data_IF_496753384309
#
_entry.id   IF_496753384309
#
_cell.length_a   1.000
_cell.length_b   1.000
_cell.length_c   1.000
_cell.angle_alpha   90.00
_cell.angle_beta   90.00
_cell.angle_gamma   90.00
#
_symmetry.space_group_name_H-M   'P 1'
#
loop_
_entity.id
_entity.type
_entity.pdbx_description
1 polymer ?
#
# COMPACT_ATOMS: atom_id res chain seq x y z
N UNK A 1 -39.80 -3.78 36.84
CA UNK A 1 -39.23 -2.72 36.39
C UNK A 1 -38.02 -2.28 35.92
N UNK A 2 -37.34 -2.83 36.51
CA UNK A 2 -35.43 -2.99 36.18
C UNK A 2 -35.30 -3.81 34.79
N UNK A 3 -36.14 -4.37 34.22
CA UNK A 3 -36.18 -5.08 33.03
C UNK A 3 -36.29 -3.81 32.17
N UNK A 4 -37.47 -2.72 32.09
CA UNK A 4 -37.43 -1.59 30.94
C UNK A 4 -36.32 -0.94 31.14
N UNK A 5 -35.03 -0.80 31.74
CA UNK A 5 -34.16 -0.14 31.52
C UNK A 5 -33.81 0.28 29.81
N UNK A 6 -33.75 -0.73 29.20
CA UNK A 6 -33.54 -1.03 27.50
C UNK A 6 -34.14 -0.04 26.90
N UNK A 7 -35.08 0.66 27.67
CA UNK A 7 -36.03 1.95 26.88
C UNK A 7 -35.12 2.80 26.70
N UNK A 8 -34.76 3.35 28.09
CA UNK A 8 -33.57 4.19 27.51
C UNK A 8 -32.85 4.27 26.74
N UNK A 9 -32.23 2.92 26.52
CA UNK A 9 -30.54 2.90 25.58
C UNK A 9 -32.03 2.81 23.94
N UNK A 10 -33.24 2.31 24.00
CA UNK A 10 -34.04 2.97 22.96
C UNK A 10 -34.47 4.04 22.64
N UNK A 11 -34.73 5.05 23.71
CA UNK A 11 -35.06 6.76 23.60
C UNK A 11 -33.41 7.17 23.30
N UNK A 12 -32.33 7.03 23.72
CA UNK A 12 -31.26 7.44 23.26
C UNK A 12 -30.66 7.26 21.86
N UNK A 13 -31.52 6.14 21.38
CA UNK A 13 -30.98 5.94 19.59
C UNK A 13 -31.69 6.79 19.14
N UNK A 14 -33.02 6.87 19.51
CA UNK A 14 -34.21 7.75 18.60
C UNK A 14 -33.99 9.52 19.00
N UNK A 15 -33.30 9.55 19.58
CA UNK A 15 -33.44 10.79 19.99
C UNK A 15 -31.73 11.35 19.30
N UNK A 16 -30.59 10.70 19.21
CA UNK A 16 -29.06 10.93 18.65
C UNK A 16 -29.33 10.98 17.43
N UNK A 17 -28.97 12.46 17.06
CA UNK A 17 -29.08 13.33 15.79
C UNK A 17 -27.91 12.14 14.47
N UNK A 18 -27.11 11.82 15.47
CA UNK A 18 -25.90 10.93 14.40
C UNK A 18 -26.35 10.08 13.84
N UNK A 19 -27.40 9.48 14.27
CA UNK A 19 -27.75 7.86 13.80
C UNK A 19 -29.27 8.05 13.00
N UNK A 20 -29.58 9.24 13.12
CA UNK A 20 -31.54 9.61 12.53
C UNK A 20 -31.07 10.64 11.12
N UNK A 21 -29.63 11.26 11.46
CA UNK A 21 -29.50 11.87 9.92
C UNK A 21 -29.69 11.11 9.01
N UNK A 22 -30.06 11.54 7.62
CA UNK A 22 -30.46 10.90 5.94
C UNK A 22 -29.35 10.14 5.58
N UNK A 23 -28.01 11.16 6.11
CA UNK A 23 -26.79 11.08 5.29
C UNK A 23 -26.23 9.52 6.03
N UNK A 24 -26.39 9.31 7.31
CA UNK A 24 -25.77 8.54 7.64
C UNK A 24 -26.77 6.79 7.51
N UNK A 25 -27.82 7.26 7.51
CA UNK A 25 -28.91 6.05 6.78
C UNK A 25 -28.74 5.95 5.45
N UNK A 26 -28.19 6.83 4.84
CA UNK A 26 -28.21 6.48 3.07
C UNK A 26 -26.75 5.98 3.15
N UNK A 27 -25.69 5.97 3.86
CA UNK A 27 -24.48 4.98 3.84
C UNK A 27 -24.59 4.16 4.36
N UNK A 28 -25.14 3.87 5.36
CA UNK A 28 -25.68 2.63 5.73
C UNK A 28 -26.36 1.62 5.16
N UNK A 29 -27.24 1.72 4.07
CA UNK A 29 -27.98 1.21 3.04
C UNK A 29 -27.13 1.00 2.52
N UNK A 30 -26.11 1.53 1.71
CA UNK A 30 -25.09 1.59 0.58
C UNK A 30 -23.99 0.39 0.80
N UNK A 31 -23.80 0.13 2.26
CA UNK A 31 -22.93 -0.72 2.79
C UNK A 31 -23.68 -2.28 3.38
N UNK A 32 -25.18 -2.20 3.62
CA UNK A 32 -26.17 -3.37 3.81
C UNK A 32 -25.99 -3.36 5.84
N UNK A 33 -25.29 -2.12 6.29
CA UNK A 33 -25.23 -2.38 7.45
C UNK A 33 -26.68 -1.96 8.18
N UNK A 34 -26.97 -2.86 9.10
CA UNK A 34 -28.56 -2.72 9.56
C UNK A 34 -28.24 -1.65 11.31
N UNK A 35 -29.00 -0.76 11.33
CA UNK A 35 -28.69 0.22 12.51
C UNK A 35 -28.58 -0.55 13.61
N UNK A 36 -28.27 -1.70 14.32
CA UNK A 36 -28.35 -2.01 15.65
C UNK A 36 -28.07 -1.52 16.99
N UNK A 37 -28.90 -1.52 17.77
CA UNK A 37 -28.19 -1.19 19.28
C UNK A 37 -27.12 -1.62 19.65
N UNK A 38 -26.70 -2.99 19.47
CA UNK A 38 -24.78 -3.18 19.20
C UNK A 38 -24.12 -2.26 18.49
N UNK A 39 -24.34 -1.93 17.32
CA UNK A 39 -23.47 -1.20 16.36
C UNK A 39 -23.64 0.68 16.94
N UNK A 40 -24.45 0.54 18.07
CA UNK A 40 -24.48 2.09 18.16
C UNK A 40 -23.93 2.38 19.48
N UNK A 41 -23.85 1.08 20.70
CA UNK A 41 -23.27 0.98 21.84
C UNK A 41 -21.96 1.01 21.60
N UNK A 42 -21.30 0.19 20.64
CA UNK A 42 -20.04 0.74 19.93
C UNK A 42 -19.86 1.73 19.29
N UNK A 43 -20.33 2.13 18.84
CA UNK A 43 -20.05 3.59 18.06
C UNK A 43 -19.30 4.90 19.28
N UNK A 44 -20.79 4.86 20.23
CA UNK A 44 -20.86 5.81 21.90
C UNK A 44 -19.17 5.52 22.25
N UNK A 45 -19.24 4.07 22.77
CA UNK A 45 -18.12 3.67 23.25
C UNK A 45 -16.86 4.14 22.32
N UNK A 46 -16.97 4.26 21.30
CA UNK A 46 -15.93 4.43 20.30
C UNK A 46 -15.38 6.25 20.64
N UNK A 47 -16.65 6.95 20.30
CA UNK A 47 -16.50 8.00 20.58
C UNK A 47 -16.07 8.78 21.95
N UNK A 48 -17.18 8.40 23.03
CA UNK A 48 -16.50 9.37 24.02
C UNK A 48 -16.61 8.42 25.62
N UNK A 49 -15.82 7.61 25.06
CA UNK A 49 -15.69 5.77 26.33
C UNK A 49 -15.64 6.07 27.46
N UNK A 50 -15.15 7.43 28.14
CA UNK A 50 -15.38 7.86 29.30
C UNK A 50 -16.39 7.71 29.93
N UNK A 51 -16.67 9.22 29.07
CA UNK A 51 -18.53 9.58 29.68
C UNK A 51 -19.72 8.39 30.25
N UNK A 52 -19.70 7.57 28.88
CA UNK A 52 -20.40 6.46 28.55
C UNK A 52 -20.20 5.66 29.72
N UNK A 53 -18.76 5.34 30.08
CA UNK A 53 -18.79 4.38 31.04
C UNK A 53 -18.88 4.88 32.73
N UNK A 54 -18.15 5.91 32.56
CA UNK A 54 -19.14 6.70 34.27
C UNK A 54 -20.31 6.98 33.88
N UNK A 55 -20.96 7.25 33.29
CA UNK A 55 -22.75 7.07 33.49
C UNK A 55 -23.09 5.35 33.41
N UNK A 56 -22.75 4.96 32.80
CA UNK A 56 -23.26 3.15 33.11
C UNK A 56 -22.41 2.70 34.80
N UNK A 57 -20.78 3.08 35.36
CA UNK A 57 -20.66 3.23 36.84
C UNK A 57 -21.83 3.40 37.66
N UNK A 58 -22.23 4.86 37.11
CA UNK A 58 -22.98 5.80 38.36
C UNK A 58 -24.21 5.05 38.41
N UNK A 59 -24.92 5.02 37.63
CA UNK A 59 -26.50 4.01 36.64
C UNK A 59 -26.34 2.96 37.66
N UNK A 60 -25.39 2.00 37.50
CA UNK A 60 -25.18 0.75 37.89
C UNK A 60 -25.40 0.57 39.76
N UNK A 61 -24.47 1.32 40.48
CA UNK A 61 -24.02 1.53 41.20
C UNK A 61 -25.09 1.99 41.94
N UNK A 62 -26.02 3.31 41.75
CA UNK A 62 -27.33 3.56 42.15
C UNK A 62 -28.23 2.37 42.28
N UNK A 63 -28.55 1.54 41.16
CA UNK A 63 -29.76 0.52 41.23
C UNK A 63 -29.44 -0.60 42.25
N UNK A 64 -27.73 -0.90 42.01
CA UNK A 64 -27.71 -2.05 42.77
C UNK A 64 -27.65 -1.72 44.98
N UNK A 65 -27.24 -0.42 44.87
CA UNK A 65 -27.66 -0.14 45.90
C UNK A 65 -28.82 0.09 46.24
N UNK A 66 -29.89 0.89 46.02
CA UNK A 66 -31.20 0.51 46.01
C UNK A 66 -31.58 -1.22 45.84
N UNK A 67 -31.65 -1.99 45.16
CA UNK A 67 -31.79 -3.47 45.14
C UNK A 67 -31.59 -4.07 46.11
N UNK A 68 -29.83 -3.90 46.67
CA UNK A 68 -29.62 -4.48 48.15
C UNK A 68 -30.14 -3.86 49.04
N UNK A 69 -30.51 -2.60 49.50
CA UNK A 69 -31.17 -1.80 50.18
C UNK A 69 -32.54 -2.94 50.27
N UNK A 70 -33.23 -2.95 49.53
CA UNK A 70 -35.27 -3.93 49.49
C UNK A 70 -34.50 -5.31 49.32
N UNK A 71 -33.60 -6.33 49.89
CA UNK A 71 -33.56 -7.37 49.90
C UNK A 71 -33.13 -7.68 51.37
N UNK A 72 -32.33 -6.46 51.93
CA UNK A 72 -32.03 -6.74 53.27
C UNK A 72 -32.63 -6.12 54.10
N UNK A 73 -33.82 -4.93 53.69
CA UNK A 73 -34.50 -3.67 54.66
C UNK A 73 -35.39 -4.45 55.83
N UNK A 74 -35.96 -6.14 55.67
CA UNK A 74 -36.51 -6.21 57.09
C UNK A 74 -35.58 -7.50 57.94
N UNK A 75 -34.22 -7.69 57.44
CA UNK A 75 -33.35 -8.65 58.35
C UNK A 75 -32.76 -7.81 59.37
N UNK A 76 -32.55 -6.08 58.94
CA UNK A 76 -31.37 -5.77 60.28
C UNK A 76 -31.36 -4.45 59.56
N UNK A 77 -31.92 -3.43 60.82
CA UNK A 77 -31.73 -1.75 61.13
C UNK A 77 -30.92 -1.21 60.73
N UNK A 78 -29.59 -1.69 60.52
CA UNK A 78 -28.43 -1.40 60.46
C UNK A 78 -28.06 -0.76 59.04
N UNK A 79 -28.84 -1.97 57.94
CA UNK A 79 -29.18 -1.76 56.57
C UNK A 79 -30.50 -0.95 56.33
N UNK A 80 -31.02 -0.27 57.02
CA UNK A 80 -32.02 0.62 57.16
C UNK A 80 -31.84 2.02 55.67
N UNK A 81 -30.39 2.51 56.66
CA UNK A 81 -30.14 3.66 55.59
C UNK A 81 -29.40 3.04 54.43
N UNK A 82 -29.83 4.26 53.47
CA UNK A 82 -29.24 3.93 52.00
C UNK A 82 -27.95 4.22 51.75
N UNK A 83 -26.80 4.95 53.18
CA UNK A 83 -25.89 5.83 52.79
C UNK A 83 -24.77 4.23 52.78
N UNK A 84 -25.46 3.30 53.80
CA UNK A 84 -24.93 1.68 54.50
C UNK A 84 -24.57 0.94 53.34
N UNK A 85 -25.66 0.99 52.18
CA UNK A 85 -25.87 0.01 51.28
C UNK A 85 -25.08 0.63 49.94
N UNK A 86 -25.04 2.08 49.87
CA UNK A 86 -24.19 2.38 49.00
C UNK A 86 -22.76 2.27 49.14
N UNK A 87 -22.71 2.40 50.49
CA UNK A 87 -21.02 2.34 50.90
C UNK A 87 -20.42 0.94 50.41
N UNK A 88 -21.25 -0.39 50.83
CA UNK A 88 -20.90 -2.01 51.18
C UNK A 88 -20.99 -2.27 49.20
N UNK A 89 -21.91 -1.45 48.54
CA UNK A 89 -21.88 -1.56 46.70
C UNK A 89 -20.47 -1.11 46.29
N UNK A 90 -20.12 0.43 46.77
CA UNK A 90 -18.73 0.65 46.44
C UNK A 90 -17.64 -0.52 46.66
N UNK A 91 -17.46 -0.73 48.06
CA UNK A 91 -16.41 -1.64 48.40
C UNK A 91 -16.61 -3.10 47.62
N UNK A 92 -17.80 -3.46 47.45
CA UNK A 92 -17.62 -4.51 46.28
C UNK A 92 -17.84 -4.40 44.96
N UNK A 93 -18.22 -3.10 44.53
CA UNK A 93 -17.99 -3.15 42.92
C UNK A 93 -16.54 -2.94 43.06
N UNK A 94 -15.35 -2.38 43.77
CA UNK A 94 -14.51 -2.10 43.47
C UNK A 94 -13.32 -2.95 44.02
N UNK A 95 -13.77 -4.21 44.25
CA UNK A 95 -13.29 -5.40 44.89
C UNK A 95 -12.89 -4.96 46.21
N UNK A 96 -12.61 -4.42 46.75
CA UNK A 96 -12.16 -4.47 48.32
C UNK A 96 -12.81 -4.78 49.18
N UNK A 97 -14.08 -5.04 49.72
CA UNK A 97 -14.22 -5.88 50.78
C UNK A 97 -13.92 -5.66 52.12
N UNK A 98 -14.34 -4.89 52.71
CA UNK A 98 -13.40 -4.56 54.27
C UNK A 98 -14.30 -5.59 55.11
N UNK A 99 -15.07 -6.20 54.69
CA UNK A 99 -16.46 -6.54 55.61
C UNK A 99 -17.22 -6.03 57.23
N UNK A 100 -16.99 -5.29 57.03
CA UNK A 100 -17.76 -3.91 58.22
C UNK A 100 -19.02 -4.12 58.40
N UNK A 101 -19.58 -4.18 56.62
CA UNK A 101 -21.23 -4.73 56.47
C UNK A 101 -21.27 -5.67 55.43
N UNK A 102 -21.68 -6.82 55.66
CA UNK A 102 -22.21 -8.07 54.91
C UNK A 102 -23.73 -8.19 54.69
N UNK A 103 -24.28 -8.52 53.65
CA UNK A 103 -25.27 -9.07 53.68
C UNK A 103 -25.57 -10.27 53.84
N UNK A 104 -26.79 -10.31 55.11
CA UNK A 104 -26.84 -11.47 55.82
C UNK A 104 -27.97 -12.37 54.48
N UNK A 105 -28.99 -11.59 53.84
CA UNK A 105 -29.82 -12.54 52.84
C UNK A 105 -29.40 -13.08 51.80
N UNK A 106 -30.16 -14.32 51.60
CA UNK A 106 -29.48 -14.93 50.16
C UNK A 106 -29.47 -14.27 48.96
N UNK A 107 -30.59 -12.86 48.90
CA UNK A 107 -31.01 -11.99 47.73
C UNK A 107 -30.06 -11.05 48.40
N UNK A 108 -29.52 -10.46 48.93
CA UNK A 108 -28.30 -9.17 49.20
C UNK A 108 -27.08 -10.32 48.58
N UNK A 109 -26.70 -11.25 49.16
CA UNK A 109 -25.77 -12.16 48.58
C UNK A 109 -25.58 -12.63 47.08
N UNK A 110 -26.77 -12.31 45.93
CA UNK A 110 -26.90 -12.74 45.07
C UNK A 110 -26.70 -11.52 44.50
N UNK A 111 -26.92 -10.31 44.88
CA UNK A 111 -26.71 -8.98 44.51
C UNK A 111 -25.40 -8.75 44.72
N UNK A 112 -24.65 -9.00 45.59
CA UNK A 112 -22.95 -8.65 46.05
C UNK A 112 -22.77 -9.09 45.16
N UNK A 113 -22.77 -10.73 44.84
CA UNK A 113 -21.90 -11.26 43.85
C UNK A 113 -21.70 -10.71 42.49
N UNK A 114 -23.00 -10.44 41.47
CA UNK A 114 -23.00 -9.81 40.42
C UNK A 114 -22.62 -8.50 40.81
N UNK A 115 -22.91 -7.71 41.36
CA UNK A 115 -22.06 -6.39 41.92
C UNK A 115 -20.75 -6.48 41.63
N UNK A 116 -19.97 -7.52 41.94
CA UNK A 116 -18.80 -8.38 42.32
C UNK A 116 -18.00 -8.17 40.79
N UNK A 117 -19.23 -9.33 39.62
CA UNK A 117 -18.66 -9.99 38.49
C UNK A 117 -18.96 -8.48 37.33
N UNK A 118 -20.01 -7.68 37.87
CA UNK A 118 -19.82 -6.61 37.16
C UNK A 118 -19.01 -5.29 37.37
N UNK A 119 -18.01 -4.89 38.34
CA UNK A 119 -17.22 -4.71 38.74
C UNK A 119 -16.11 -4.67 38.23
N UNK A 120 -15.77 -6.03 37.73
CA UNK A 120 -14.47 -6.58 37.63
C UNK A 120 -14.41 -6.55 35.57
N UNK A 121 -15.93 -6.61 35.41
CA UNK A 121 -15.80 -6.17 34.08
C UNK A 121 -15.99 -4.94 33.69
N UNK A 122 -16.39 -3.73 34.26
CA UNK A 122 -15.82 -2.24 34.67
C UNK A 122 -14.62 -2.19 34.41
N UNK A 123 -14.15 -2.75 34.96
CA UNK A 123 -12.44 -2.17 35.39
C UNK A 123 -11.84 -3.05 34.11
N UNK A 124 -11.82 -3.53 33.84
CA UNK A 124 -11.41 -4.48 32.30
C UNK A 124 -11.91 -3.26 31.50
N UNK A 125 -13.04 -3.18 31.68
CA UNK A 125 -13.29 -2.12 29.78
C UNK A 125 -12.70 -0.61 30.50
N UNK A 126 -12.77 -0.52 31.66
CA UNK A 126 -11.72 0.92 32.35
C UNK A 126 -10.39 0.89 31.50
N UNK A 127 -9.77 0.05 31.91
CA UNK A 127 -8.38 -0.56 31.62
C UNK A 127 -8.43 -0.23 29.73
N UNK A 128 -8.83 -0.81 29.17
CA UNK A 128 -9.01 -1.06 28.04
C UNK A 128 -9.49 0.25 27.20
N UNK A 129 -10.10 0.95 27.40
CA UNK A 129 -10.40 2.44 27.41
C UNK A 129 -9.11 3.39 27.80
N UNK A 130 -8.40 3.66 28.39
CA UNK A 130 -7.40 4.12 29.04
C UNK A 130 -6.56 3.81 28.17
N UNK A 131 -6.07 2.37 28.10
CA UNK A 131 -4.70 2.07 27.54
C UNK A 131 -4.76 2.58 26.05
N UNK A 132 -5.83 2.70 25.25
CA UNK A 132 -6.30 3.09 24.03
C UNK A 132 -6.41 5.04 23.64
N UNK A 133 -7.03 5.65 24.74
CA UNK A 133 -6.70 7.06 24.81
C UNK A 133 -5.16 7.28 25.06
N UNK A 134 -4.17 7.13 25.85
CA UNK A 134 -2.75 6.83 25.69
C UNK A 134 -2.29 6.66 24.89
N UNK A 135 -2.46 5.26 23.62
CA UNK A 135 -1.55 5.33 22.54
C UNK A 135 -1.69 7.05 21.77
N UNK A 136 -0.63 7.18 21.36
CA UNK A 136 -0.49 8.29 20.61
C UNK A 136 -0.97 8.09 19.42
N UNK A 137 -1.58 9.60 19.19
CA UNK A 137 -2.14 9.61 17.44
C UNK A 137 -1.11 9.60 16.42
N UNK A 138 -1.47 9.25 15.02
CA UNK A 138 -0.61 8.78 13.82
C UNK A 138 -0.02 10.46 13.65
N UNK A 139 -0.47 11.60 14.06
CA UNK A 139 0.11 12.89 13.81
C UNK A 139 1.51 13.16 15.45
N UNK A 140 0.76 12.60 16.77
CA UNK A 140 1.67 13.28 17.69
C UNK A 140 2.71 12.02 17.90
N UNK A 141 2.99 10.57 16.91
CA UNK A 141 3.72 9.79 16.68
C UNK A 141 4.57 9.99 16.20
N UNK A 142 4.32 11.27 14.78
CA UNK A 142 5.64 11.81 14.02
C UNK A 142 6.05 12.95 14.16
N UNK A 143 5.62 13.64 15.59
CA UNK A 143 6.18 14.75 16.03
C UNK A 143 7.29 14.47 17.15
N UNK A 144 6.91 12.95 17.83
CA UNK A 144 7.75 12.28 19.08
C UNK A 144 8.93 11.72 18.22
N UNK A 145 8.46 11.42 17.09
CA UNK A 145 9.74 10.48 15.89
C UNK A 145 10.85 11.67 15.69
N UNK A 146 10.36 12.15 14.94
CA UNK A 146 10.93 13.90 14.88
C UNK A 146 11.50 14.57 15.75
N UNK A 147 10.96 14.83 16.85
CA UNK A 147 11.74 14.64 18.29
C UNK A 147 12.66 13.94 18.68
N UNK A 148 12.77 13.03 18.40
CA UNK A 148 13.87 11.85 18.69
C UNK A 148 14.70 11.94 17.84
N UNK A 149 14.65 12.02 16.50
CA UNK A 149 15.86 12.06 15.62
C UNK A 149 16.61 13.20 16.01
N UNK A 150 16.10 14.74 16.03
CA UNK A 150 16.59 15.63 16.31
C UNK A 150 17.34 15.87 17.53
N UNK A 151 17.03 14.86 18.56
CA UNK A 151 17.72 14.81 19.51
C UNK A 151 18.46 13.34 19.30
N UNK A 152 18.97 12.49 18.98
CA UNK A 152 19.56 11.44 18.66
C UNK A 152 20.89 12.35 17.53
N UNK A 153 20.71 13.34 16.70
CA UNK A 153 21.26 13.42 15.70
C UNK A 153 22.38 14.47 16.86
N UNK A 154 21.70 15.53 17.48
CA UNK A 154 22.44 16.18 18.62
C UNK A 154 23.68 15.22 19.48
N UNK A 155 23.04 14.32 19.67
CA UNK A 155 23.83 13.35 20.46
C UNK A 155 25.11 12.46 19.78
N UNK A 156 24.77 12.59 18.46
CA UNK A 156 25.67 11.80 17.62
C UNK A 156 26.81 12.99 17.26
N UNK A 157 26.48 14.13 17.20
CA UNK A 157 27.24 15.29 16.50
C UNK A 157 28.46 15.66 18.03
N UNK A 158 27.55 15.33 19.11
CA UNK A 158 28.34 15.30 20.66
C UNK A 158 29.27 14.98 20.49
N UNK A 159 29.14 13.39 20.72
CA UNK A 159 29.91 12.31 20.74
C UNK A 159 31.07 12.31 20.03
N UNK A 160 30.30 12.66 18.34
CA UNK A 160 31.64 12.78 17.60
C UNK A 160 32.74 13.12 17.62
N UNK A 161 32.09 15.09 18.21
CA UNK A 161 33.14 15.94 18.74
C UNK A 161 34.25 15.22 19.48
N UNK A 162 33.73 14.16 20.56
CA UNK A 162 34.08 13.77 22.22
C UNK A 162 35.62 13.14 21.19
N UNK A 163 34.75 12.29 20.49
CA UNK A 163 35.80 11.24 19.68
C UNK A 163 37.05 12.11 18.84
N UNK A 164 36.82 13.06 17.99
CA UNK A 164 37.77 13.95 17.40
C UNK A 164 38.56 14.31 18.34
N UNK A 165 38.09 15.26 19.69
CA UNK A 165 38.86 15.53 20.78
C UNK A 165 39.77 14.48 21.46
N UNK A 166 39.45 13.90 21.66
CA UNK A 166 40.37 12.64 22.44
C UNK A 166 41.01 12.13 21.47
N UNK A 167 41.13 12.21 20.24
CA UNK A 167 42.00 11.22 19.21
C UNK A 167 43.08 12.45 19.55
N UNK A 168 42.84 13.74 18.62
CA UNK A 168 43.72 14.77 19.00
C UNK A 168 44.61 14.97 20.22
N UNK A 169 44.17 14.77 21.41
CA UNK A 169 44.98 14.89 22.50
C UNK A 169 45.38 13.45 23.04
N UNK A 170 45.34 12.51 22.39
CA UNK A 170 46.03 11.45 22.26
C UNK A 170 47.10 11.68 21.48
N UNK A 171 47.48 12.46 20.63
CA UNK A 171 48.30 12.58 18.99
C UNK A 171 48.72 13.59 19.80
N UNK A 172 48.36 14.33 20.62
CA UNK A 172 49.37 15.58 21.20
C UNK A 172 50.19 14.78 22.27
N UNK A 173 49.67 14.31 23.50
CA UNK A 173 50.63 13.61 24.39
C UNK A 173 51.82 12.96 23.61
N UNK A 174 51.65 12.05 22.51
CA UNK A 174 52.45 11.37 21.90
C UNK A 174 53.11 11.18 21.71
N UNK A 175 53.24 12.75 20.53
CA UNK A 175 53.84 12.79 19.55
C UNK A 175 54.50 14.63 19.92
N UNK A 176 53.67 15.46 20.07
CA UNK A 176 53.99 16.81 20.33
C UNK A 176 54.85 17.06 21.51
N UNK A 177 55.12 16.16 21.99
CA UNK A 177 55.64 17.09 23.95
C UNK A 177 56.95 15.80 23.98
N UNK A 178 58.06 16.92 24.55
CA UNK A 178 59.30 16.23 24.62
C UNK A 178 59.42 14.88 25.31
N UNK A 179 58.70 15.07 26.27
CA UNK A 179 58.47 13.89 27.54
C UNK A 179 57.17 13.59 27.70
N UNK A 180 56.88 11.71 26.98
CA UNK A 180 55.79 11.34 27.41
C UNK A 180 55.13 10.89 28.63
N UNK A 181 53.84 11.53 29.33
CA UNK A 181 53.23 10.67 30.21
C UNK A 181 52.34 9.56 29.76
N UNK A 182 52.76 8.88 30.06
CA UNK A 182 52.01 7.10 30.23
C UNK A 182 50.72 7.34 31.03
N UNK A 183 50.56 7.68 32.32
CA UNK A 183 49.03 8.20 32.68
C UNK A 183 48.23 8.89 31.74
N UNK A 184 48.67 9.90 31.65
CA UNK A 184 47.67 11.12 30.95
C UNK A 184 47.34 10.30 29.95
N UNK A 185 48.32 9.67 29.10
CA UNK A 185 47.65 9.17 27.32
C UNK A 185 46.98 8.00 27.83
N UNK A 186 46.83 7.24 28.55
CA UNK A 186 46.13 5.80 29.59
C UNK A 186 44.74 6.99 29.44
N UNK A 187 44.54 7.71 30.15
CA UNK A 187 43.15 8.47 30.72
C UNK A 187 42.99 9.24 29.29
N UNK A 188 43.37 9.16 28.39
CA UNK A 188 42.51 10.26 27.25
C UNK A 188 42.46 8.68 26.15
N UNK A 189 42.72 7.14 26.19
CA UNK A 189 42.60 6.38 25.92
C UNK A 189 41.28 6.09 26.07
N UNK A 190 41.48 6.11 27.32
CA UNK A 190 40.09 5.62 27.98
C UNK A 190 38.84 6.26 27.72
N UNK A 191 38.77 7.56 27.47
CA UNK A 191 37.96 8.26 27.25
C UNK A 191 37.65 8.44 26.04
N UNK A 192 38.61 8.35 25.09
CA UNK A 192 38.30 7.95 23.55
C UNK A 192 37.82 6.70 23.07
N UNK A 193 38.05 5.41 23.99
CA UNK A 193 36.95 4.42 23.56
C UNK A 193 35.31 4.15 24.37
N UNK A 194 35.33 4.79 25.19
CA UNK A 194 34.01 5.29 26.01
C UNK A 194 33.58 6.02 24.75
N UNK A 195 34.28 7.19 23.96
CA UNK A 195 33.92 8.03 23.07
C UNK A 195 33.22 7.04 21.69
N UNK A 196 33.73 6.05 21.59
CA UNK A 196 33.69 5.77 20.01
C UNK A 196 32.44 4.72 20.96
N UNK A 197 32.54 4.10 21.77
CA UNK A 197 31.49 3.35 21.84
C UNK A 197 30.22 4.03 22.30
N UNK A 198 29.93 5.21 23.08
CA UNK A 198 28.90 5.93 22.83
C UNK A 198 28.69 6.55 21.38
N UNK A 199 29.68 6.67 20.58
CA UNK A 199 29.07 7.35 18.94
C UNK A 199 28.23 5.98 18.84
N UNK A 200 28.69 4.61 18.52
CA UNK A 200 28.55 3.38 18.14
C UNK A 200 27.09 3.14 18.59
N UNK A 201 26.95 3.71 19.69
CA UNK A 201 25.41 2.99 20.62
C UNK A 201 24.85 3.89 20.06
N UNK A 202 24.43 5.78 20.07
CA UNK A 202 23.49 6.05 19.63
C UNK A 202 23.78 6.31 17.73
N UNK A 203 24.84 6.11 17.15
CA UNK A 203 24.36 5.20 15.48
C UNK A 203 23.37 4.01 15.75
N UNK A 204 23.74 2.70 16.72
CA UNK A 204 22.58 1.98 16.54
C UNK A 204 21.30 2.39 16.95
N UNK A 205 20.78 3.14 17.77
CA UNK A 205 19.60 3.69 18.18
C UNK A 205 19.11 4.75 17.07
N UNK A 206 20.04 5.42 16.53
CA UNK A 206 19.25 5.87 15.62
C UNK A 206 19.13 5.45 14.03
N UNK A 207 19.40 3.84 13.60
CA UNK A 207 19.33 2.80 12.81
C UNK A 207 17.85 2.63 13.40
N UNK A 208 17.39 1.98 14.75
CA UNK A 208 16.67 1.36 15.16
C UNK A 208 15.27 2.39 14.86
N UNK A 209 15.81 3.55 15.04
CA UNK A 209 14.40 4.79 14.97
C UNK A 209 13.79 4.60 13.50
N UNK A 210 15.01 4.85 12.35
CA UNK A 210 14.79 4.71 11.44
C UNK A 210 14.09 3.81 10.60
N UNK A 211 14.47 2.90 11.22
CA UNK A 211 13.75 1.12 10.70
C UNK A 211 12.23 1.47 10.88
N UNK A 212 11.64 1.84 12.21
CA UNK A 212 10.46 2.06 12.88
C UNK A 212 9.75 2.92 11.74
N UNK A 213 9.97 4.28 11.53
CA UNK A 213 9.68 5.04 10.29
C UNK A 213 9.69 4.78 9.39
N UNK A 214 10.32 4.16 8.75
CA UNK A 214 10.08 3.40 7.45
C UNK A 214 8.76 2.15 6.84
N UNK A 215 8.51 2.00 8.26
CA UNK A 215 7.08 0.71 8.03
C UNK A 215 6.09 1.46 7.25
N UNK A 216 5.62 2.86 8.18
CA UNK A 216 4.41 3.89 7.76
C UNK A 216 4.34 4.75 6.66
N UNK A 217 5.72 4.88 6.27
CA UNK A 217 6.17 5.90 5.02
C UNK A 217 6.06 4.78 4.02
N UNK A 218 6.99 3.16 3.80
CA UNK A 218 6.75 2.57 2.78
C UNK A 218 5.04 2.18 2.39
N UNK A 219 4.40 1.87 3.42
CA UNK A 219 3.24 2.08 2.87
C UNK A 219 2.40 2.59 1.92
N UNK A 220 2.45 4.15 2.29
CA UNK A 220 2.43 5.29 1.30
C UNK A 220 3.23 5.63 0.07
N UNK A 221 4.25 4.87 -0.11
CA UNK A 221 5.67 5.01 -1.12
C UNK A 221 5.04 3.71 -2.08
N UNK A 222 4.68 2.79 -1.42
CA UNK A 222 4.17 1.62 -2.32
C UNK A 222 2.63 1.79 -3.03
N UNK A 223 1.98 2.52 -2.42
CA UNK A 223 1.06 3.11 -3.13
C UNK A 223 1.04 3.80 -4.08
N UNK A 224 1.79 5.17 -4.26
CA UNK A 224 2.50 5.89 -5.16
C UNK A 224 2.85 5.25 -6.09
N UNK A 225 3.74 4.44 -6.24
CA UNK A 225 4.74 3.53 -6.96
C UNK A 225 4.32 2.71 -7.67
N UNK A 226 3.23 1.52 -6.75
CA UNK A 226 1.98 1.16 -7.59
C UNK A 226 1.12 2.29 -8.64
N UNK A 227 0.76 3.25 -8.18
CA UNK A 227 -0.07 4.41 -9.08
C UNK A 227 0.54 4.57 -10.28
N UNK A 228 2.16 4.95 -10.19
CA UNK A 228 2.75 4.98 -11.24
C UNK A 228 2.78 3.85 -12.30
N UNK A 229 3.47 2.59 -12.12
CA UNK A 229 3.64 1.55 -12.84
C UNK A 229 2.19 1.13 -13.19
N UNK A 230 1.09 1.31 -12.62
CA UNK A 230 -0.59 0.85 -12.82
C UNK A 230 -0.71 2.37 -14.21
N UNK A 231 0.24 3.72 -13.99
CA UNK A 231 0.19 4.58 -15.45
C UNK A 231 1.01 4.52 -16.49
N UNK A 232 2.22 3.82 -16.17
CA UNK A 232 2.83 3.44 -16.90
C UNK A 232 2.58 2.37 -17.66
N UNK A 233 1.57 1.24 -17.88
CA UNK A 233 1.03 -0.04 -17.92
C UNK A 233 -0.18 0.66 -18.64
N UNK A 234 -0.90 1.97 -18.36
CA UNK A 234 -1.83 2.14 -19.24
C UNK A 234 -1.34 2.53 -20.42
N UNK A 235 -0.11 3.61 -20.26
CA UNK A 235 0.25 4.47 -21.62
C UNK A 235 0.89 3.17 -22.50
N UNK A 236 1.39 1.93 -22.05
CA UNK A 236 2.19 1.67 -22.76
C UNK A 236 1.11 0.48 -23.71
N UNK A 237 -0.48 -0.05 -22.39
CA UNK A 237 -1.32 -0.39 -23.34
C UNK A 237 -1.80 0.64 -24.84
N UNK A 238 -2.16 1.47 -24.68
CA UNK A 238 -2.61 2.95 -25.22
C UNK A 238 -1.84 2.71 -26.88
N UNK A 239 -0.17 2.32 -26.16
CA UNK A 239 0.65 2.64 -27.49
C UNK A 239 0.22 1.09 -28.02
N UNK A 240 0.16 0.09 -27.60
CA UNK A 240 0.42 -1.36 -28.28
C UNK A 240 -1.18 -1.17 -28.93
N UNK A 241 -2.54 -0.48 -28.24
CA UNK A 241 -3.69 -0.83 -29.39
C UNK A 241 -3.43 -0.16 -30.25
N UNK A 242 -2.46 1.17 -30.46
CA UNK A 242 -2.33 2.38 -31.69
C UNK A 242 -1.70 1.13 -32.67
N UNK A 243 -0.82 0.22 -31.98
CA UNK A 243 0.06 -0.41 -33.05
C UNK A 243 -1.12 -1.83 -33.59
N UNK A 244 -1.95 -2.21 -33.20
CA UNK A 244 -2.72 -3.43 -33.09
C UNK A 244 -3.58 -2.65 -34.50
N UNK A 245 -4.08 -1.19 -34.18
CA UNK A 245 -4.91 -0.87 -35.23
C UNK A 245 -4.18 -0.87 -36.67
N UNK A 246 -2.83 -0.35 -36.41
CA UNK A 246 -2.19 -0.03 -37.60
C UNK A 246 -1.69 -0.98 -37.88
N UNK A 247 -1.70 -2.19 -37.58
CA UNK A 247 -1.82 -3.64 -38.35
C UNK A 247 -2.80 -3.99 -38.92
N UNK A 248 -3.91 -4.00 -38.13
CA UNK A 248 -4.95 -4.04 -39.00
C UNK A 248 -5.15 -3.77 -40.05
N UNK A 249 -5.75 -2.22 -40.05
CA UNK A 249 -5.00 -1.38 -41.29
C UNK A 249 -4.34 -1.77 -42.43
N UNK A 250 -3.43 -2.14 -42.57
CA UNK A 250 -1.99 -2.83 -43.26
C UNK A 250 -2.69 -4.37 -43.88
N UNK A 251 -3.56 -5.09 -42.92
CA UNK A 251 -4.07 -6.52 -43.01
C UNK A 251 -5.34 -6.25 -44.27
N UNK A 252 -5.82 -5.24 -43.55
CA UNK A 252 -7.05 -4.73 -44.49
C UNK A 252 -6.41 -4.30 -45.92
N UNK A 253 -5.67 -3.49 -45.93
CA UNK A 253 -4.99 -2.92 -47.12
C UNK A 253 -4.35 -3.92 -47.99
N UNK A 254 -3.80 -4.98 -47.10
CA UNK A 254 -3.48 -6.60 -48.27
C UNK A 254 -4.56 -7.11 -48.84
N UNK A 255 -5.84 -6.99 -48.02
CA UNK A 255 -6.48 -8.03 -48.51
C UNK A 255 -7.53 -7.04 -49.14
N UNK A 256 -7.55 -5.82 -49.65
CA UNK A 256 -7.96 -5.28 -50.90
C UNK A 256 -7.06 -5.39 -52.10
N UNK A 257 -5.63 -5.21 -51.69
CA UNK A 257 -4.73 -5.45 -53.19
C UNK A 257 -4.68 -7.27 -53.62
N UNK A 258 -5.01 -8.01 -52.67
CA UNK A 258 -5.42 -9.36 -52.92
C UNK A 258 -6.65 -9.61 -53.91
N UNK A 259 -7.43 -8.93 -53.25
CA UNK A 259 -9.21 -9.02 -53.90
C UNK A 259 -9.20 -8.74 -55.36
N UNK A 260 -8.30 -7.61 -55.70
CA UNK A 260 -8.04 -6.75 -57.33
C UNK A 260 -7.27 -7.51 -57.88
N UNK A 261 -6.19 -7.91 -57.86
CA UNK A 261 -5.16 -9.28 -58.27
C UNK A 261 -5.59 -9.52 -59.29
N UNK A 262 -7.47 -10.51 -59.48
CA UNK A 262 -7.37 -11.35 -60.11
C UNK A 262 -8.07 -10.01 -61.34
N UNK A 263 -8.62 -9.42 -61.15
CA UNK A 263 -9.00 -8.26 -62.22
C UNK A 263 -7.83 -7.36 -62.91
N UNK A 264 -6.57 -7.05 -62.18
CA UNK A 264 -5.38 -6.12 -62.91
C UNK A 264 -4.98 -7.88 -63.91
N UNK A 265 -4.77 -8.97 -63.46
CA UNK A 265 -4.62 -10.13 -64.16
C UNK A 265 -4.79 -10.29 -65.49
N UNK A 266 -6.32 -10.05 -64.83
CA UNK A 266 -7.30 -10.33 -66.54
C UNK A 266 -7.33 -9.27 -67.67
N UNK A 267 -6.94 -7.63 -66.52
CA UNK A 267 -7.07 -6.34 -68.06
C UNK A 267 -5.20 -7.02 -68.38
N UNK A 268 -4.56 -7.41 -67.83
CA UNK A 268 -2.82 -7.51 -68.20
C UNK A 268 -3.20 -8.33 -69.83
N UNK A 269 -3.43 -9.68 -69.43
CA UNK A 269 -3.62 -11.04 -70.12
C UNK A 269 -4.47 -10.51 -71.35
N UNK A 270 -5.44 -10.10 -71.59
CA UNK A 270 -6.67 -8.94 -72.32
C UNK A 270 -5.55 -7.97 -73.21
N UNK A 271 -4.76 -7.33 -72.45
CA UNK A 271 -4.10 -6.11 -73.47
C UNK A 271 -2.83 -7.11 -73.96
N UNK A 272 -2.64 -7.93 -73.13
CA UNK A 272 -1.24 -8.83 -73.94
C UNK A 272 -1.94 -9.46 -75.30
N UNK A 273 -3.22 -10.18 -74.98
CA UNK A 273 -3.47 -10.94 -76.19
C UNK A 273 -4.38 -9.95 -77.08
N UNK A 274 -4.62 -9.20 -77.04
CA UNK A 274 -5.33 -7.57 -78.05
C UNK A 274 -3.63 -7.19 -78.61
N UNK A 275 -2.64 -7.22 -77.74
CA UNK A 275 -1.65 -6.71 -78.89
C UNK A 275 -0.45 -7.75 -79.65
N UNK A 276 -0.86 -9.09 -78.95
CA UNK A 276 -0.28 -10.44 -79.83
C UNK A 276 -1.31 -10.58 -81.26
N UNK A 277 -2.60 -10.42 -81.17
CA UNK A 277 -3.44 -10.13 -82.10
C UNK A 277 -3.25 -8.77 -83.06
N UNK A 278 -3.11 -7.99 -82.48
CA UNK A 278 -2.57 -6.70 -83.77
C UNK A 278 -1.21 -6.77 -84.30
N UNK A 279 -0.53 -7.87 -83.49
CA UNK A 279 1.35 -8.16 -84.40
C UNK A 279 0.99 -9.04 -85.17
N UNK A 280 -0.18 -10.22 -85.09
CA UNK A 280 -0.19 -11.19 -85.84
C UNK A 280 -1.23 -10.85 -87.70
N UNK A 281 -1.91 -9.52 -87.28
CA UNK A 281 -2.43 -9.04 -88.77
C UNK A 281 -1.26 -8.57 -89.50
N UNK A 282 -0.11 -7.41 -88.60
CA UNK A 282 0.79 -6.90 -89.61
C UNK A 282 2.10 -8.43 -90.14
N UNK A 283 1.81 -9.43 -89.56
CA UNK A 283 2.71 -10.35 -90.04
C UNK A 283 2.68 -11.42 -91.41
N UNK A 284 1.51 -11.11 -91.80
CA UNK A 284 1.00 -12.27 -92.76
C UNK A 284 1.32 -11.90 -94.17
N UNK A 285 1.22 -10.08 -94.09
CA UNK A 285 1.29 -9.24 -95.62
C UNK A 285 2.53 -9.11 -96.15
N UNK A 286 3.88 -9.34 -95.07
CA UNK A 286 5.26 -9.13 -95.48
C UNK A 286 5.95 -10.16 -96.18
N UNK A 287 5.48 -10.73 -95.84
CA UNK A 287 6.44 -12.25 -96.53
C UNK A 287 6.57 -12.22 -97.87
N UNK A 288 6.19 -11.62 -98.55
CA UNK A 288 6.25 -11.74 -100.42
C UNK A 288 6.81 -10.69 -101.00
N UNK A 289 7.42 -10.22 -100.11
CA UNK A 289 7.98 -8.87 -101.18
C UNK A 289 9.75 -8.53 -101.11
N UNK A 290 10.21 -9.25 -99.63
CA UNK A 290 11.45 -8.50 -99.62
C UNK A 290 12.59 -9.80 -99.18
N UNK A 291 13.52 -10.36 -100.42
CA UNK A 291 14.30 -11.38 -100.51
C UNK A 291 15.43 -10.53 -101.75
N UNK A 292 15.81 -9.84 -101.55
CA UNK A 292 16.71 -9.12 -102.05
C UNK A 292 17.26 -7.65 -101.80
N UNK A 293 18.83 -7.71 -102.00
CA UNK A 293 19.42 -6.74 -101.66
C UNK A 293 20.03 -6.67 -100.38
N UNK A 294 21.22 -6.84 -100.14
CA UNK A 294 22.44 -6.08 -100.28
C UNK A 294 22.75 -4.87 -99.04
N UNK A 295 23.46 -4.59 -98.16
CA UNK A 295 25.19 -4.88 -98.27
C UNK A 295 25.61 -3.66 -97.25
N UNK A 296 26.30 -4.03 -96.32
CA UNK A 296 27.60 -3.40 -95.88
C UNK A 296 27.69 -1.78 -95.37
N UNK A 297 28.43 -1.47 -94.20
CA UNK A 297 27.93 -0.86 -93.28
C UNK A 297 29.00 0.66 -92.36
N UNK A 298 29.32 0.58 -91.41
CA UNK A 298 30.64 1.85 -90.79
C UNK A 298 29.92 3.04 -90.25
N UNK A 299 30.01 3.11 -88.55
CA UNK A 299 31.17 3.83 -88.01
C UNK A 299 30.22 4.95 -87.65
N UNK A 300 30.26 5.28 -86.15
CA UNK A 300 30.97 6.30 -85.04
C UNK A 300 29.76 7.28 -85.23
N UNK A 301 29.65 8.10 -84.13
CA UNK A 301 30.24 7.75 -82.66
C UNK A 301 29.57 8.98 -81.90
N UNK A 302 29.65 8.92 -80.51
CA UNK A 302 29.66 9.70 -79.69
C UNK A 302 27.98 10.16 -78.90
N UNK A 303 28.69 10.12 -77.11
CA UNK A 303 27.61 10.12 -76.41
C UNK A 303 27.30 11.37 -76.10
N UNK A 304 25.78 11.38 -75.40
CA UNK A 304 25.66 12.44 -74.34
C UNK A 304 23.88 11.79 -73.59
N UNK A 305 24.35 11.56 -72.67
CA UNK A 305 23.28 11.18 -71.39
C UNK A 305 22.90 13.46 -70.79
N UNK A 306 21.64 13.35 -70.28
CA UNK A 306 20.71 13.20 -69.10
C UNK A 306 19.03 13.16 -69.80
N UNK A 307 18.48 12.56 -68.53
CA UNK A 307 17.33 12.75 -67.53
C UNK A 307 16.14 12.24 -68.06
N UNK A 308 15.44 11.46 -67.19
CA UNK A 308 13.78 11.41 -67.33
C UNK A 308 13.00 10.71 -67.66
N UNK A 309 12.39 8.82 -66.86
CA UNK A 309 12.05 8.99 -66.09
C UNK A 309 10.94 8.54 -65.97
N UNK A 310 10.95 7.67 -64.89
CA UNK A 310 9.44 6.59 -64.30
C UNK A 310 9.70 5.24 -65.15
N UNK A 311 9.75 3.81 -64.31
CA UNK A 311 9.06 3.64 -62.88
C UNK A 311 8.00 2.41 -62.88
N UNK A 312 9.21 1.45 -62.78
CA UNK A 312 8.56 -0.06 -62.22
C UNK A 312 7.88 -1.04 -63.28
N UNK A 313 7.50 -2.45 -62.78
CA UNK A 313 8.66 -3.10 -62.29
C UNK A 313 8.08 -4.84 -62.27
N UNK A 314 8.58 -6.32 -62.56
CA UNK A 314 8.27 -7.30 -62.20
C UNK A 314 8.95 -7.90 -62.42
N UNK A 315 10.05 -8.97 -61.35
CA UNK A 315 9.87 -9.82 -60.59
C UNK A 315 10.46 -10.87 -61.49
N UNK A 316 10.85 -11.82 -60.67
CA UNK A 316 11.15 -13.11 -60.17
C UNK A 316 12.05 -13.78 -59.34
N UNK A 317 11.49 -14.49 -58.26
CA UNK A 317 12.79 -15.09 -57.44
C UNK A 317 13.84 -16.03 -57.56
N UNK A 318 14.73 -17.07 -56.81
CA UNK A 318 14.73 -17.10 -55.52
C UNK A 318 16.29 -17.40 -54.91
N UNK A 319 16.24 -16.94 -53.43
CA UNK A 319 17.10 -17.69 -52.80
C UNK A 319 18.50 -16.82 -52.18
N UNK A 320 18.70 -16.39 -50.79
CA UNK A 320 20.04 -17.10 -50.16
C UNK A 320 20.17 -18.19 -48.79
N UNK A 321 20.64 -19.56 -48.60
CA UNK A 321 20.94 -19.84 -47.42
C UNK A 321 22.16 -19.17 -46.82
N UNK A 322 22.46 -18.94 -45.56
CA UNK A 322 23.44 -18.75 -44.31
C UNK A 322 24.63 -17.88 -44.74
N UNK A 323 25.18 -17.21 -43.99
CA UNK A 323 25.71 -16.82 -42.89
C UNK A 323 26.26 -16.07 -41.71
N UNK A 324 26.70 -16.41 -40.60
CA UNK A 324 26.65 -16.42 -39.46
C UNK A 324 27.13 -14.98 -38.99
N UNK A 325 26.51 -13.92 -38.11
CA UNK A 325 27.23 -13.42 -37.36
C UNK A 325 25.82 -13.64 -36.08
N UNK A 326 26.58 -13.64 -34.81
CA UNK A 326 26.06 -14.23 -33.42
C UNK A 326 26.04 -12.90 -32.78
N UNK A 327 25.35 -11.67 -32.50
CA UNK A 327 25.21 -10.56 -31.57
C UNK A 327 24.16 -11.06 -30.17
N UNK A 328 24.53 -11.08 -29.00
CA UNK A 328 23.73 -11.64 -27.81
C UNK A 328 23.71 -10.43 -27.17
N UNK A 329 22.64 -10.04 -26.89
CA UNK A 329 22.10 -8.70 -25.95
C UNK A 329 22.23 -9.00 -24.67
N UNK A 330 23.12 -8.21 -23.55
CA UNK A 330 23.57 -8.45 -22.22
C UNK A 330 22.06 -8.46 -21.19
N UNK A 331 21.90 -9.93 -20.73
CA UNK A 331 20.81 -10.33 -19.64
C UNK A 331 21.28 -9.14 -18.30
N UNK A 332 20.01 -8.32 -18.40
CA UNK A 332 20.00 -8.13 -16.97
C UNK A 332 18.88 -9.06 -15.85
N UNK A 333 19.31 -9.45 -14.45
CA UNK A 333 18.70 -10.23 -13.94
C UNK A 333 17.42 -10.17 -13.39
N UNK A 334 16.32 -10.12 -13.28
CA UNK A 334 15.02 -9.74 -13.38
C UNK A 334 14.86 -10.77 -12.29
N UNK A 335 15.11 -11.08 -10.74
CA UNK A 335 14.44 -12.12 -10.04
C UNK A 335 13.25 -11.82 -9.75
N UNK A 336 12.08 -12.92 -10.30
CA UNK A 336 11.12 -13.17 -9.74
C UNK A 336 11.31 -13.43 -8.40
N UNK A 337 10.57 -13.07 -7.13
CA UNK A 337 10.50 -13.79 -5.88
C UNK A 337 9.74 -14.93 -6.07
N UNK A 338 10.19 -16.59 -6.47
CA UNK A 338 9.80 -17.36 -5.80
C UNK A 338 8.36 -17.70 -5.22
N UNK A 339 7.40 -17.89 -5.36
CA UNK A 339 5.74 -18.12 -4.47
C UNK A 339 6.28 -19.21 -3.71
N UNK A 340 5.82 -18.77 -2.10
CA UNK A 340 6.30 -19.98 -1.05
C UNK A 340 5.09 -21.27 -0.90
N UNK A 341 5.85 -22.07 -1.27
CA UNK A 341 5.18 -23.57 -1.46
C UNK A 341 4.79 -23.86 0.15
N UNK A 342 3.38 -23.83 0.65
CA UNK A 342 3.18 -24.40 1.93
C UNK A 342 3.74 -25.73 1.79
N UNK A 343 4.21 -26.04 3.09
CA UNK A 343 4.40 -27.66 3.57
C UNK A 343 2.90 -28.75 3.71
N UNK A 344 2.99 -29.83 3.35
CA UNK A 344 1.62 -30.17 3.36
C UNK A 344 1.30 -30.50 4.93
N UNK A 345 -0.36 -30.23 5.54
CA UNK A 345 -0.60 -30.90 6.54
C UNK A 345 -0.73 -31.97 7.14
N UNK A 346 0.33 -32.85 8.11
CA UNK A 346 -0.47 -34.11 8.05
C UNK A 346 -1.22 -34.32 9.52
N UNK A 347 -2.07 -35.13 8.99
CA UNK A 347 -3.26 -35.31 9.96
C UNK A 347 -2.86 -36.47 10.99
#
# INVERSE_FOLDING_TARGET
MFLRLYLICRVMLLHSKLFTDASSRSIGALNRINFNTRFVLKTLMTICPGTVLLVFMVSLWIIASWTLRQCERFHDEDHANLLNSMWLIAITFLSVGFGDIVPNTYCGRGIAVSTGIMGAGCTALLVAVVSRKMELTRAEKHVHNFMMDTQLTKRLKNAAANVLRETWLIYKHTRLVKRVNAGRVRTHQRKFLLAIYALRKVKMDQRKLMDNANTITDMAKTQNTVYEIVSDMSTRYDTLEERLLGLEDKLANIQEQVELLPEVLTRVLQQAAAAAAAAAQSSTTDRLSDRRNFLHPESAAQAIVPVGGGGASSASCPSPLLSHSRSVPPTSPYHWPASPILPPVSS
#
